data_IF_195660773385
#
_entry.id   IF_195660773385
#
_cell.length_a   1.000
_cell.length_b   1.000
_cell.length_c   1.000
_cell.angle_alpha   90.00
_cell.angle_beta   90.00
_cell.angle_gamma   90.00
#
_symmetry.space_group_name_H-M   'P 1'
#
loop_
_entity.id
_entity.type
_entity.pdbx_description
1 polymer ?
#
# COMPACT_ATOMS: atom_id res chain seq x y z
N UNK A 1 -9.19 -7.24 10.26
CA UNK A 1 -9.30 -7.99 9.36
C UNK A 1 -10.31 -8.73 8.72
N UNK A 2 -11.03 -9.23 8.66
CA UNK A 2 -12.48 -9.52 8.30
C UNK A 2 -13.00 -8.07 7.18
N UNK A 3 -12.85 -6.72 7.73
CA UNK A 3 -13.02 -5.84 6.75
C UNK A 3 -12.13 -5.92 5.45
N UNK A 4 -10.98 -5.99 5.71
CA UNK A 4 -9.97 -5.95 4.73
C UNK A 4 -10.47 -7.31 4.05
N UNK A 5 -10.80 -8.25 4.15
CA UNK A 5 -11.19 -9.40 2.95
C UNK A 5 -12.34 -9.18 2.83
N UNK A 6 -13.33 -8.58 3.05
CA UNK A 6 -15.23 -8.34 2.26
C UNK A 6 -14.60 -7.08 1.70
N UNK A 7 -13.63 -5.86 1.63
CA UNK A 7 -13.60 -5.01 0.89
C UNK A 7 -12.84 -5.55 -0.66
N UNK A 8 -11.73 -6.39 -0.28
CA UNK A 8 -10.90 -7.13 -1.16
C UNK A 8 -11.96 -7.68 -2.17
N UNK A 9 -13.15 -8.78 -1.31
CA UNK A 9 -13.99 -9.65 -1.81
C UNK A 9 -14.95 -8.70 -2.56
N UNK A 10 -15.28 -7.58 -2.41
CA UNK A 10 -16.27 -6.65 -3.25
C UNK A 10 -15.73 -6.31 -4.42
N UNK A 11 -14.32 -6.09 -4.36
CA UNK A 11 -13.48 -5.55 -5.35
C UNK A 11 -12.74 -6.39 -6.51
N UNK A 12 -13.15 -7.69 -6.71
CA UNK A 12 -13.12 -8.98 -7.07
C UNK A 12 -13.31 -8.79 -8.85
N UNK A 13 -14.69 -7.90 -9.12
CA UNK A 13 -14.53 -8.14 -10.66
C UNK A 13 -13.73 -6.62 -10.97
N UNK A 14 -13.72 -5.61 -10.15
CA UNK A 14 -12.82 -4.74 -10.53
C UNK A 14 -10.95 -5.41 -11.15
N UNK A 15 -10.70 -6.48 -9.98
CA UNK A 15 -9.17 -6.90 -9.99
C UNK A 15 -9.12 -7.70 -11.19
N UNK A 16 -10.46 -8.42 -11.24
CA UNK A 16 -10.60 -9.31 -13.10
C UNK A 16 -10.64 -8.53 -14.13
N UNK A 17 -10.59 -7.12 -14.09
CA UNK A 17 -10.53 -6.31 -15.64
C UNK A 17 -9.35 -6.00 -15.97
N UNK A 18 -8.34 -5.75 -14.51
CA UNK A 18 -7.15 -5.01 -14.41
C UNK A 18 -6.20 -6.35 -14.99
N UNK A 19 -4.80 -5.58 -16.49
CA UNK A 19 -3.75 -6.09 -16.64
C UNK A 19 -3.61 -7.30 -15.46
N UNK A 20 -2.59 -8.19 -16.04
CA UNK A 20 -1.66 -9.19 -14.99
C UNK A 20 -0.91 -8.40 -13.96
N UNK A 21 -0.22 -7.16 -14.46
CA UNK A 21 0.34 -6.51 -13.66
C UNK A 21 0.08 -5.61 -12.68
N UNK A 22 -1.07 -4.94 -13.10
CA UNK A 22 -1.80 -3.89 -12.31
C UNK A 22 -2.45 -5.21 -11.24
N UNK A 23 -2.76 -6.44 -11.66
CA UNK A 23 -3.49 -6.93 -10.70
C UNK A 23 -2.49 -7.75 -9.32
N UNK A 24 -1.28 -7.94 -10.02
CA UNK A 24 -0.10 -8.05 -8.68
C UNK A 24 0.30 -6.69 -7.82
N UNK A 25 0.32 -5.34 -8.42
CA UNK A 25 0.29 -4.10 -8.05
C UNK A 25 -0.98 -4.46 -6.55
N UNK A 26 -2.10 -4.65 -7.09
CA UNK A 26 -3.03 -4.50 -6.48
C UNK A 26 -2.86 -5.39 -5.34
N UNK A 27 -2.91 -6.35 -5.62
CA UNK A 27 -2.92 -7.70 -4.40
C UNK A 27 -1.59 -7.11 -3.18
N UNK A 28 -1.00 -6.19 -4.24
CA UNK A 28 0.30 -6.04 -3.08
C UNK A 28 -0.42 -4.63 -1.90
N UNK A 29 -0.85 -4.19 -2.68
CA UNK A 29 -1.41 -3.18 -1.74
C UNK A 29 -2.42 -3.55 -0.83
N UNK A 30 -3.39 -4.56 -0.92
CA UNK A 30 -3.90 -5.53 -0.05
C UNK A 30 -2.94 -6.18 1.19
N UNK A 31 -1.94 -6.60 0.72
CA UNK A 31 -0.84 -7.37 1.68
C UNK A 31 -0.70 -6.37 2.41
N UNK A 32 -0.16 -4.89 2.07
CA UNK A 32 0.26 -3.57 3.19
C UNK A 32 -1.07 -3.47 4.00
N UNK A 33 -2.69 -3.71 3.57
CA UNK A 33 -3.31 -3.19 4.36
C UNK A 33 -3.77 -4.06 5.04
N UNK A 34 -3.35 -5.45 5.21
CA UNK A 34 -3.55 -6.51 6.19
C UNK A 34 -2.35 -6.52 7.21
N UNK A 35 -0.96 -6.04 6.74
CA UNK A 35 -0.01 -5.71 7.32
C UNK A 35 -0.35 -4.51 8.27
N UNK A 36 -1.14 -3.85 8.37
CA UNK A 36 -1.40 -2.55 9.44
C UNK A 36 -2.98 -2.89 9.75
N UNK A 37 -3.35 -4.25 10.19
CA UNK A 37 -4.97 -4.42 10.69
C UNK A 37 -5.00 -4.45 12.27
N UNK A 38 -3.72 -4.48 12.27
CA UNK A 38 -3.80 -4.01 14.48
C UNK A 38 -4.06 -2.77 14.92
N UNK A 39 -3.00 -2.01 14.22
CA UNK A 39 -3.22 -0.35 14.24
C UNK A 39 -4.77 0.23 13.43
N UNK A 40 -4.84 -0.43 12.15
CA UNK A 40 -6.76 -0.01 12.06
C UNK A 40 -7.61 -0.15 13.05
N UNK A 41 -7.67 -1.00 14.09
CA UNK A 41 -8.52 -1.32 15.12
C UNK A 41 -8.45 -0.28 15.78
N UNK A 42 -7.22 1.20 16.06
CA UNK A 42 -7.19 2.39 16.75
C UNK A 42 -7.99 3.64 16.05
N UNK A 43 -8.51 3.44 14.64
CA UNK A 43 -9.40 4.34 14.18
C UNK A 43 -10.90 4.53 14.39
N UNK A 44 -11.47 4.67 15.34
CA UNK A 44 -12.86 4.04 15.75
C UNK A 44 -13.77 4.92 15.32
N UNK A 45 -13.37 6.14 14.61
CA UNK A 45 -14.55 6.97 14.00
C UNK A 45 -14.09 7.12 12.39
N UNK A 46 -13.01 6.45 12.36
CA UNK A 46 -12.81 6.48 10.37
C UNK A 46 -13.71 4.88 9.82
N UNK A 47 -14.17 5.16 8.76
CA UNK A 47 -15.10 4.32 7.84
C UNK A 47 -13.81 3.16 7.60
N UNK A 48 -14.28 2.04 7.86
CA UNK A 48 -12.97 0.67 7.10
C UNK A 48 -12.01 1.07 6.14
N UNK A 49 -13.17 1.16 4.91
CA UNK A 49 -12.60 1.46 3.82
C UNK A 49 -11.42 2.51 3.58
N UNK A 50 -11.82 3.86 4.21
CA UNK A 50 -10.43 4.41 4.59
C UNK A 50 -9.45 4.45 5.13
N UNK A 51 -9.91 3.75 6.33
CA UNK A 51 -8.60 3.38 7.01
C UNK A 51 -7.38 2.45 6.26
N UNK A 52 -8.18 1.65 5.75
CA UNK A 52 -7.17 0.72 4.52
C UNK A 52 -6.72 1.13 3.56
N UNK A 53 -7.17 2.12 2.82
CA UNK A 53 -6.55 3.16 1.98
C UNK A 53 -5.38 4.01 2.50
N UNK A 54 -5.66 4.30 3.82
CA UNK A 54 -4.89 4.90 4.47
C UNK A 54 -3.61 4.48 4.81
N UNK A 55 -3.49 2.69 5.13
CA UNK A 55 -3.12 2.02 5.40
C UNK A 55 -2.03 1.41 4.41
N UNK A 56 -2.58 1.71 3.22
CA UNK A 56 -1.94 1.12 1.90
C UNK A 56 -0.44 2.70 1.64
N UNK A 57 -1.58 4.15 1.99
CA UNK A 57 -0.96 5.31 1.68
C UNK A 57 0.08 5.47 2.08
N UNK A 58 0.16 4.90 3.41
CA UNK A 58 1.26 4.85 4.77
C UNK A 58 2.45 4.23 3.98
N UNK A 59 2.47 2.82 3.65
CA UNK A 59 3.38 2.06 2.88
C UNK A 59 3.75 2.43 1.38
N UNK A 60 3.11 3.01 0.93
CA UNK A 60 3.14 3.60 -0.23
C UNK A 60 4.43 4.46 0.12
N UNK A 61 4.07 5.59 0.86
CA UNK A 61 4.75 6.87 1.06
C UNK A 61 6.05 6.72 1.40
N UNK A 62 5.82 5.34 2.76
CA UNK A 62 7.43 4.82 2.86
C UNK A 62 8.32 4.76 2.16
N UNK A 63 7.71 3.91 1.10
CA UNK A 63 8.53 3.31 0.18
C UNK A 63 9.37 4.36 -0.83
N UNK A 64 8.64 5.20 -1.17
CA UNK A 64 9.00 6.57 -2.45
C UNK A 64 10.03 7.24 -1.11
N UNK A 65 10.00 7.64 0.37
CA UNK A 65 11.33 8.47 0.84
C UNK A 65 12.37 7.04 1.14
N UNK A 66 12.17 5.91 0.96
CA UNK A 66 13.35 5.40 1.28
C UNK A 66 13.88 4.87 -0.55
N UNK A 67 13.28 5.06 -1.51
CA UNK A 67 13.86 5.47 -2.74
C UNK A 67 14.32 6.33 -3.30
N UNK A 68 13.58 7.50 -2.76
CA UNK A 68 14.48 9.13 -2.69
C UNK A 68 15.88 9.39 -2.17
N UNK A 69 15.79 8.42 -0.66
CA UNK A 69 16.96 8.33 0.16
C UNK A 69 18.43 7.45 -0.80
N UNK A 70 17.52 6.71 -1.53
CA UNK A 70 18.59 5.66 -2.54
C UNK A 70 19.33 6.71 -4.15
N UNK A 71 18.26 7.50 -4.22
CA UNK A 71 18.51 7.75 -5.36
C UNK A 71 19.63 9.35 -5.01
N UNK A 72 19.26 10.07 -3.82
CA UNK A 72 20.29 11.15 -3.03
C UNK A 72 21.52 10.05 -3.10
N UNK A 73 21.97 9.03 -2.50
CA UNK A 73 22.73 8.28 -2.22
C UNK A 73 23.78 8.06 -3.40
N UNK A 74 22.77 7.59 -4.87
CA UNK A 74 23.72 7.41 -5.93
C UNK A 74 24.29 8.66 -6.41
N UNK A 75 23.10 10.03 -6.87
CA UNK A 75 23.78 11.23 -6.86
C UNK A 75 25.26 11.70 -6.02
N UNK A 76 25.08 11.75 -5.01
CA UNK A 76 26.09 11.36 -3.97
C UNK A 76 27.27 11.25 -4.51
N UNK A 77 26.86 9.83 -4.76
CA UNK A 77 28.33 8.74 -5.05
C UNK A 77 28.78 9.34 -6.42
N UNK A 78 28.17 9.58 -7.21
CA UNK A 78 28.41 10.07 -8.49
C UNK A 78 29.22 11.39 -8.45
N UNK A 79 28.59 12.12 -7.95
CA UNK A 79 29.59 13.55 -7.78
C UNK A 79 30.94 13.37 -7.06
N UNK A 80 30.90 12.48 -6.15
CA UNK A 80 32.26 12.09 -5.15
C UNK A 80 33.33 11.93 -5.96
N UNK A 81 33.33 11.42 -7.47
CA UNK A 81 34.01 10.84 -8.59
C UNK A 81 34.34 11.87 -9.08
#
# INVERSE_FOLDING_TARGET
MQVILSEQASLGKFRRALRKDDQDALDDLFRMAHYHAAESAYASHALPFEVMLLAMLLEEHKLVLRLQKQIERAESSSEST
#
